data_IF_941937600266
#
_entry.id   IF_941937600266
#
_cell.length_a   1.000
_cell.length_b   1.000
_cell.length_c   1.000
_cell.angle_alpha   90.00
_cell.angle_beta   90.00
_cell.angle_gamma   90.00
#
_symmetry.space_group_name_H-M   'P 1'
#
loop_
_entity.id
_entity.type
_entity.pdbx_description
1 polymer ?
#
# COMPACT_ATOMS: atom_id res chain seq x y z
N UNK A 1 -21.62 -6.73 0.00
CA UNK A 1 -20.68 -5.33 1.02
C UNK A 1 -21.25 -4.78 0.48
N UNK A 2 -22.40 -3.79 0.87
CA UNK A 2 -22.73 -2.42 0.22
C UNK A 2 -21.88 -1.42 0.39
N UNK A 3 -21.00 -0.66 -0.22
CA UNK A 3 -20.33 0.25 0.02
C UNK A 3 -21.51 1.73 -0.57
N UNK A 4 -21.31 1.98 1.51
CA UNK A 4 -22.08 3.48 1.50
C UNK A 4 -21.34 4.53 1.03
N UNK A 5 -21.42 5.23 -0.76
CA UNK A 5 -20.36 5.88 -0.98
C UNK A 5 -21.20 7.46 -0.74
N UNK A 6 -20.53 8.65 0.20
CA UNK A 6 -21.29 9.54 0.05
C UNK A 6 -20.47 10.66 -1.20
N UNK A 7 -21.33 11.06 -2.00
CA UNK A 7 -21.24 12.27 -2.81
C UNK A 7 -20.59 13.60 -2.16
N UNK A 8 -19.66 13.95 -2.42
CA UNK A 8 -18.64 14.95 -1.41
C UNK A 8 -18.07 15.72 -2.34
N UNK A 9 -18.32 16.94 -1.99
CA UNK A 9 -17.61 18.28 -2.95
C UNK A 9 -15.54 18.42 -2.43
N UNK A 10 -15.50 19.27 -3.30
CA UNK A 10 -13.87 19.10 -2.97
C UNK A 10 -13.79 20.06 -1.73
N UNK A 11 -14.54 21.01 -1.58
CA UNK A 11 -14.59 21.51 -1.04
C UNK A 11 -15.04 21.07 0.66
N UNK A 12 -15.73 20.13 0.86
CA UNK A 12 -16.23 19.62 1.69
C UNK A 12 -15.11 18.63 2.68
N UNK A 13 -14.36 17.93 1.56
CA UNK A 13 -13.52 16.85 1.80
C UNK A 13 -11.98 17.79 2.70
N UNK A 14 -12.26 19.04 1.82
CA UNK A 14 -10.62 19.58 2.67
C UNK A 14 -11.28 20.39 3.84
N UNK A 15 -12.41 20.14 4.60
CA UNK A 15 -13.04 20.84 5.84
C UNK A 15 -12.95 19.36 6.76
N UNK A 16 -12.95 18.00 6.38
CA UNK A 16 -12.97 16.88 6.91
C UNK A 16 -11.64 17.21 8.08
N UNK A 17 -12.22 16.20 9.28
CA UNK A 17 -10.88 16.60 10.33
C UNK A 17 -10.10 15.52 9.86
N UNK A 18 -8.31 16.02 9.89
CA UNK A 18 -7.41 14.88 9.44
C UNK A 18 -7.24 14.36 10.50
N UNK A 19 -7.02 12.78 9.66
CA UNK A 19 -6.10 11.99 10.79
C UNK A 19 -5.02 12.53 11.47
N UNK A 20 -5.49 12.23 13.53
CA UNK A 20 -4.10 12.79 13.63
C UNK A 20 -2.76 11.73 13.01
N UNK A 21 -1.87 12.76 12.79
CA UNK A 21 -0.48 12.07 12.06
C UNK A 21 -0.21 11.12 13.30
N UNK A 22 0.18 10.02 12.63
CA UNK A 22 0.83 9.00 13.73
C UNK A 22 2.22 8.21 12.59
N UNK A 23 3.42 8.18 13.26
CA UNK A 23 4.53 7.80 12.44
C UNK A 23 4.50 6.53 11.75
N UNK A 24 5.07 6.39 10.86
CA UNK A 24 4.93 4.77 10.18
C UNK A 24 5.39 3.66 10.83
N UNK A 25 4.50 2.25 10.71
CA UNK A 25 5.60 1.32 11.82
C UNK A 25 5.72 0.38 10.62
N UNK A 26 7.28 -0.34 11.56
CA UNK A 26 7.14 -1.13 10.27
C UNK A 26 6.52 -2.69 10.51
N UNK A 27 6.55 -3.03 9.10
CA UNK A 27 6.10 -3.99 8.75
C UNK A 27 6.13 -5.22 9.42
N UNK A 28 5.21 -5.87 10.33
CA UNK A 28 5.55 -6.94 11.21
C UNK A 28 5.76 -8.01 10.84
N UNK A 29 6.89 -8.68 10.29
CA UNK A 29 7.29 -9.66 9.72
C UNK A 29 6.39 -10.99 9.49
N UNK A 30 6.13 -11.60 11.09
CA UNK A 30 5.22 -12.92 11.68
C UNK A 30 3.79 -12.22 10.51
N UNK A 31 3.49 -11.29 10.90
CA UNK A 31 1.78 -10.95 10.06
C UNK A 31 2.26 -10.82 8.78
N UNK A 32 3.28 -10.37 8.37
CA UNK A 32 3.53 -10.75 6.38
C UNK A 32 3.50 -12.01 5.77
N UNK A 33 3.73 -13.09 6.77
CA UNK A 33 4.25 -14.35 6.71
C UNK A 33 2.57 -14.71 6.75
N UNK A 34 1.82 -14.34 7.71
CA UNK A 34 0.69 -14.77 7.72
C UNK A 34 -0.32 -14.48 6.86
N UNK A 35 0.04 -13.46 6.21
CA UNK A 35 -0.64 -12.66 5.60
C UNK A 35 -0.26 -14.01 3.82
N UNK A 36 0.54 -13.93 3.49
CA UNK A 36 1.61 -14.45 2.41
C UNK A 36 0.83 -16.22 2.67
N UNK A 37 0.56 -16.81 3.85
CA UNK A 37 -0.10 -17.76 3.64
C UNK A 37 -1.43 -18.15 3.31
N UNK A 38 -1.69 -17.10 3.69
CA UNK A 38 -3.27 -16.48 3.24
C UNK A 38 -3.38 -16.54 1.87
N UNK A 39 -2.79 -16.27 1.30
CA UNK A 39 -3.23 -16.09 0.04
C UNK A 39 -2.39 -16.86 -1.01
N UNK A 40 -1.63 -17.48 -0.22
CA UNK A 40 -0.95 -18.32 -0.88
C UNK A 40 -1.97 -20.00 -2.10
N UNK A 41 -3.11 -20.01 -1.49
CA UNK A 41 -4.20 -20.92 -2.24
C UNK A 41 -4.35 -20.10 -3.41
N UNK A 42 -5.01 -18.52 -3.64
CA UNK A 42 -5.36 -17.85 -4.73
C UNK A 42 -4.50 -17.59 -5.73
N UNK A 43 -3.37 -17.92 -5.15
CA UNK A 43 -1.94 -17.76 -6.27
C UNK A 43 -2.04 -18.68 -6.90
N UNK A 44 -1.92 -19.87 -6.15
CA UNK A 44 -1.62 -21.64 -6.80
C UNK A 44 -2.78 -21.38 -7.54
N UNK A 45 -4.36 -21.05 -7.41
CA UNK A 45 -5.76 -21.14 -7.97
C UNK A 45 -5.69 -20.81 -9.46
N UNK A 46 -4.73 -19.16 -9.27
CA UNK A 46 -4.78 -18.73 -10.71
C UNK A 46 -3.91 -18.88 -11.69
N UNK A 47 -2.74 -19.73 -10.90
CA UNK A 47 -1.24 -20.09 -11.83
C UNK A 47 -0.48 -19.24 -12.11
N UNK A 48 -0.43 -18.09 -11.04
CA UNK A 48 0.15 -16.82 -11.05
C UNK A 48 1.63 -17.25 -11.23
N UNK A 49 2.13 -16.66 -12.21
CA UNK A 49 3.42 -16.60 -12.63
C UNK A 49 4.42 -15.03 -12.88
N UNK A 50 5.24 -14.90 -12.58
CA UNK A 50 5.96 -13.63 -12.59
C UNK A 50 7.53 -13.57 -12.99
N UNK A 51 7.48 -12.73 -14.08
CA UNK A 51 9.26 -12.62 -14.06
C UNK A 51 10.02 -11.43 -13.41
N UNK A 52 11.14 -11.26 -13.60
CA UNK A 52 11.93 -10.14 -12.77
C UNK A 52 12.89 -9.94 -13.85
N UNK A 53 12.91 -8.76 -13.81
CA UNK A 53 14.16 -8.15 -14.83
C UNK A 53 14.52 -6.84 -14.19
N UNK A 54 16.42 -7.25 -13.78
CA UNK A 54 17.21 -6.04 -13.32
C UNK A 54 16.91 -6.41 -11.67
N UNK A 55 16.46 -7.38 -11.20
CA UNK A 55 16.15 -7.07 -9.45
C UNK A 55 17.43 -7.26 -8.98
N UNK A 56 18.70 -8.23 -9.47
CA UNK A 56 19.23 -7.84 -9.12
C UNK A 56 20.42 -6.11 -8.60
N UNK A 57 19.95 -5.12 -9.15
CA UNK A 57 20.86 -3.90 -9.11
C UNK A 57 19.88 -3.26 -7.88
N UNK A 58 18.58 -4.04 -7.54
CA UNK A 58 18.18 -3.11 -6.08
C UNK A 58 18.70 -3.88 -5.06
N UNK A 59 18.87 -5.03 -5.39
CA UNK A 59 19.65 -6.05 -3.89
C UNK A 59 19.06 -5.54 -3.03
N UNK A 60 19.28 -5.74 -1.35
CA UNK A 60 18.65 -5.61 -0.31
C UNK A 60 18.16 -3.95 -0.13
N UNK A 61 18.81 -3.24 -0.65
CA UNK A 61 18.17 -1.66 -0.41
C UNK A 61 17.17 -1.51 -0.18
N UNK A 62 16.61 -0.66 0.73
CA UNK A 62 14.99 0.03 0.90
C UNK A 62 14.73 0.31 -0.35
N UNK A 63 13.80 0.45 -1.51
CA UNK A 63 13.41 1.50 -2.36
C UNK A 63 11.98 1.73 -2.67
N UNK A 64 11.39 2.57 -3.01
CA UNK A 64 10.26 2.93 -3.73
C UNK A 64 9.53 1.73 -4.48
N UNK A 65 8.61 1.52 -4.65
CA UNK A 65 8.34 0.14 -5.33
C UNK A 65 7.01 0.82 -6.13
N UNK A 66 6.80 1.87 -7.35
CA UNK A 66 5.73 1.97 -7.88
C UNK A 66 5.05 0.81 -8.88
N UNK A 67 3.32 0.63 -8.67
CA UNK A 67 2.86 -0.22 -9.33
C UNK A 67 1.01 -0.22 -9.55
N UNK A 68 1.18 -0.56 -11.01
CA UNK A 68 -0.11 -0.40 -11.39
C UNK A 68 -1.35 -0.66 -10.56
N UNK A 69 -2.11 0.19 -10.09
CA UNK A 69 -3.73 -0.56 -9.50
C UNK A 69 -4.85 -0.96 -10.20
N UNK A 70 -4.74 -2.06 -10.44
CA UNK A 70 -6.16 -2.46 -11.46
C UNK A 70 -7.03 -3.25 -10.77
N UNK A 71 -7.07 -3.84 -9.43
CA UNK A 71 -8.03 -4.65 -8.58
C UNK A 71 -7.44 -4.43 -7.28
N UNK A 72 -8.46 -4.69 -6.24
CA UNK A 72 -8.10 -5.02 -4.81
C UNK A 72 -7.01 -6.64 -4.69
N UNK A 73 -6.89 -7.33 -5.99
CA UNK A 73 -6.22 -8.17 -6.24
C UNK A 73 -4.51 -7.90 -6.30
N UNK A 74 -4.62 -6.68 -6.09
CA UNK A 74 -2.58 -6.25 -6.57
C UNK A 74 -2.02 -6.03 -5.20
N UNK A 75 -2.58 -5.72 -4.32
CA UNK A 75 -1.92 -6.27 -2.89
C UNK A 75 -1.49 -7.78 -2.84
N UNK A 76 -2.59 -8.64 -3.15
CA UNK A 76 -2.14 -10.42 -2.89
C UNK A 76 -0.23 -10.97 -3.96
N UNK A 77 -0.47 -10.20 -4.84
CA UNK A 77 0.40 -10.13 -6.52
C UNK A 77 1.68 -9.28 -5.67
N UNK A 78 1.57 -8.32 -4.55
CA UNK A 78 2.81 -7.64 -4.05
C UNK A 78 3.33 -8.28 -3.24
N UNK A 79 2.53 -8.98 -2.09
CA UNK A 79 2.70 -10.02 -0.89
C UNK A 79 3.49 -11.06 -2.04
N UNK A 80 2.99 -11.69 -2.99
CA UNK A 80 3.50 -12.75 -3.96
C UNK A 80 4.82 -12.81 -4.04
N UNK A 81 5.14 -11.88 -4.58
CA UNK A 81 6.22 -11.03 -5.95
C UNK A 81 7.34 -10.74 -4.68
N UNK A 82 6.93 -9.71 -4.10
CA UNK A 82 8.10 -9.11 -2.94
C UNK A 82 8.75 -9.84 -1.89
N UNK A 83 7.62 -10.99 -1.00
CA UNK A 83 8.51 -11.56 0.01
C UNK A 83 9.37 -12.48 0.14
N UNK A 84 10.53 -12.45 0.61
CA UNK A 84 10.23 -12.16 1.85
C UNK A 84 10.90 -10.51 2.10
N UNK A 85 11.07 -9.55 1.20
CA UNK A 85 11.18 -8.47 1.01
C UNK A 85 10.30 -7.71 2.23
N UNK A 86 10.47 -7.16 3.18
CA UNK A 86 9.53 -6.16 4.40
C UNK A 86 9.08 -4.71 3.24
N UNK A 87 7.87 -4.40 3.03
CA UNK A 87 7.51 -3.24 2.42
C UNK A 87 6.35 -3.27 3.05
N UNK A 88 5.92 -1.52 3.50
CA UNK A 88 4.98 -0.78 3.70
C UNK A 88 3.99 -0.33 2.33
N UNK A 89 2.32 -0.38 2.63
CA UNK A 89 2.18 -0.20 1.61
C UNK A 89 1.17 1.72 1.86
N UNK A 90 1.07 2.40 0.88
CA UNK A 90 0.33 3.96 0.75
C UNK A 90 -0.67 3.03 0.90
N UNK A 91 -1.68 3.75 1.49
CA UNK A 91 -2.97 3.32 1.37
C UNK A 91 -4.12 4.85 1.58
N UNK A 92 -4.93 4.86 0.77
CA UNK A 92 -6.12 5.80 1.48
C UNK A 92 -6.78 5.75 3.05
N UNK A 93 -6.93 7.30 3.42
CA UNK A 93 -7.16 7.26 4.89
C UNK A 93 -8.42 6.50 5.08
N UNK A 94 -9.05 6.24 4.23
CA UNK A 94 -10.77 5.49 4.34
C UNK A 94 -10.11 3.75 5.04
N UNK A 95 -9.45 3.60 4.39
CA UNK A 95 -9.03 2.29 4.61
C UNK A 95 -8.18 2.09 6.15
N UNK A 96 -7.75 3.28 6.69
CA UNK A 96 -7.46 2.81 8.05
C UNK A 96 -8.07 2.60 8.79
N UNK A 97 -9.36 2.47 8.82
CA UNK A 97 -10.62 2.89 9.89
C UNK A 97 -10.92 2.19 11.06
N UNK A 98 -11.22 2.38 12.52
CA UNK A 98 -11.26 1.45 12.88
C UNK A 98 -10.30 0.28 13.33
N UNK A 99 -10.65 -1.09 13.30
CA UNK A 99 -10.18 -1.98 14.04
C UNK A 99 -9.07 -2.94 12.86
N UNK A 100 -9.73 -2.82 11.12
CA UNK A 100 -8.79 -2.68 10.15
C UNK A 100 -7.85 -1.89 9.86
N UNK A 101 -8.25 -0.63 10.52
CA UNK A 101 -6.94 0.46 10.34
C UNK A 101 -5.60 0.01 11.20
N UNK A 102 -5.90 -0.78 12.68
CA UNK A 102 -4.89 -1.02 13.40
C UNK A 102 -4.08 -2.08 12.96
N UNK A 103 -4.99 -3.17 12.15
CA UNK A 103 -4.07 -4.56 11.78
C UNK A 103 -2.97 -3.88 10.11
N UNK A 104 -3.88 -3.18 9.53
CA UNK A 104 -3.50 -2.12 8.20
C UNK A 104 -1.94 -1.61 9.06
N UNK A 105 -1.97 -0.91 9.94
CA UNK A 105 -0.66 -0.30 10.33
C UNK A 105 0.41 -1.17 10.58
N UNK A 106 0.14 -1.98 11.37
CA UNK A 106 0.88 -3.45 12.22
C UNK A 106 1.08 -4.24 10.60
N UNK A 107 0.81 -3.94 9.17
CA UNK A 107 1.23 -4.47 8.36
C UNK A 107 1.97 -3.53 7.47
N UNK A 108 2.38 -2.09 8.10
CA UNK A 108 3.21 -1.28 7.75
C UNK A 108 2.45 -0.45 7.16
N UNK A 109 1.08 -0.11 6.64
CA UNK A 109 0.73 1.31 5.56
C UNK A 109 0.30 2.06 6.26
N UNK A 110 0.69 2.91 5.32
CA UNK A 110 0.89 4.76 5.68
C UNK A 110 -0.44 5.30 5.12
N UNK A 111 -1.25 5.90 6.11
CA UNK A 111 -2.49 6.74 5.07
C UNK A 111 -1.97 7.57 4.53
N UNK A 112 -2.62 8.26 3.25
CA UNK A 112 -2.46 9.48 2.64
C UNK A 112 -3.98 9.94 1.77
N UNK A 113 -4.17 11.07 2.02
CA UNK A 113 -5.87 11.59 0.89
C UNK A 113 -5.23 11.74 0.00
N UNK A 114 -6.57 11.13 -0.87
CA UNK A 114 -6.80 10.89 -2.21
C UNK A 114 -6.71 12.47 -2.60
N UNK A 115 -5.81 13.29 -4.21
CA UNK A 115 -6.21 13.98 -4.31
C UNK A 115 -5.33 15.82 -3.94
N UNK A 116 -5.18 15.17 -2.96
CA UNK A 116 -4.55 16.31 -1.98
C UNK A 116 -3.19 16.37 -1.91
N UNK A 117 -2.03 17.09 -1.98
CA UNK A 117 -0.96 17.52 -1.87
C UNK A 117 -0.31 17.16 -0.45
N UNK A 118 0.01 16.05 -0.27
CA UNK A 118 0.50 15.76 0.90
C UNK A 118 2.18 15.06 1.28
N UNK A 119 2.28 16.45 1.91
CA UNK A 119 3.88 16.67 2.48
C UNK A 119 4.46 16.02 3.47
N UNK A 120 3.18 15.42 4.48
CA UNK A 120 3.36 14.66 5.53
C UNK A 120 3.44 13.39 4.73
N UNK A 121 2.82 12.96 4.03
CA UNK A 121 3.07 11.42 3.49
C UNK A 121 4.81 11.33 3.05
N UNK A 122 5.21 12.55 1.97
CA UNK A 122 6.84 12.57 2.01
C UNK A 122 7.70 12.36 2.87
N UNK A 123 7.14 13.01 4.06
CA UNK A 123 8.19 12.90 5.18
C UNK A 123 8.03 11.31 5.84
N UNK A 124 6.94 10.66 6.09
CA UNK A 124 6.58 9.41 5.91
C UNK A 124 7.50 8.29 5.25
N UNK A 125 7.31 8.31 4.26
CA UNK A 125 7.74 8.10 2.80
C UNK A 125 9.65 7.42 3.32
N UNK A 126 9.90 9.19 3.44
CA UNK A 126 11.45 9.40 3.62
C UNK A 126 12.05 8.36 4.91
N UNK A 127 10.95 8.61 5.88
CA UNK A 127 11.01 7.85 7.39
C UNK A 127 11.42 6.12 7.25
N UNK A 128 10.49 5.99 6.43
CA UNK A 128 10.24 4.36 6.26
C UNK A 128 11.68 4.30 5.65
N UNK A 129 12.04 4.71 4.53
CA UNK A 129 13.13 4.41 3.32
C UNK A 129 14.25 4.79 4.47
N UNK A 130 14.79 5.78 4.50
CA UNK A 130 16.02 6.22 5.28
C UNK A 130 16.10 6.05 6.89
N UNK A 131 14.66 5.99 7.64
CA UNK A 131 15.19 5.20 8.79
C UNK A 131 14.76 3.93 9.64
N UNK A 132 13.85 3.52 8.99
CA UNK A 132 13.06 2.15 9.24
C UNK A 132 13.56 1.03 7.99
N UNK A 133 14.55 1.56 7.04
CA UNK A 133 15.24 0.50 6.26
C UNK A 133 13.83 -0.18 5.69
N UNK A 134 13.07 0.38 5.20
CA UNK A 134 11.34 -0.79 4.97
C UNK A 134 11.56 -0.03 3.46
N UNK A 135 11.08 -0.87 2.86
CA UNK A 135 10.71 -0.36 0.83
C UNK A 135 9.05 0.18 1.07
N UNK A 136 8.67 0.72 0.17
CA UNK A 136 7.25 1.28 0.44
C UNK A 136 6.67 1.17 -1.02
N UNK A 137 5.83 0.75 -1.25
CA UNK A 137 4.99 0.51 -2.19
C UNK A 137 3.86 1.03 -2.70
N UNK A 138 3.49 1.91 -3.18
CA UNK A 138 2.80 2.81 -3.59
C UNK A 138 2.03 2.62 -5.16
N UNK A 139 0.66 3.09 -5.34
CA UNK A 139 -0.22 3.07 -6.72
C UNK A 139 -0.22 4.20 -6.83
N UNK A 140 0.29 5.11 -7.86
CA UNK A 140 0.13 6.15 -8.03
C UNK A 140 -1.16 7.24 -8.32
N UNK A 141 -1.59 6.16 -9.22
CA UNK A 141 -3.14 6.34 -10.03
C UNK A 141 -4.00 6.81 -9.02
N UNK A 142 -3.74 6.88 -8.07
CA UNK A 142 -4.66 7.08 -6.72
C UNK A 142 -5.99 6.34 -7.06
N UNK A 143 -6.39 5.50 -7.81
CA UNK A 143 -7.81 4.98 -8.42
C UNK A 143 -7.20 3.30 -9.00
N UNK A 144 -8.08 2.84 -9.87
CA UNK A 144 -8.26 1.58 -10.27
C UNK A 144 -8.55 2.01 -11.54
N UNK A 145 -7.20 1.60 -12.24
CA UNK A 145 -7.39 1.63 -13.96
C UNK A 145 -7.82 0.47 -14.24
N UNK A 146 -8.41 0.36 -15.01
CA UNK A 146 -9.99 -0.62 -15.81
C UNK A 146 -8.93 -1.63 -17.13
N UNK A 147 -8.65 -0.38 -17.73
CA UNK A 147 -8.21 -0.73 -19.00
C UNK A 147 -6.49 -0.41 -19.41
N UNK A 148 -5.90 -0.77 -18.12
CA UNK A 148 -4.30 -0.06 -18.11
C UNK A 148 -4.13 0.52 -18.71
N UNK A 149 -4.26 2.38 -18.60
CA UNK A 149 -3.77 3.27 -19.72
C UNK A 149 -3.88 4.18 -18.38
N UNK A 150 -2.89 5.01 -17.88
CA UNK A 150 -2.77 5.54 -16.54
C UNK A 150 -3.68 6.91 -17.12
N UNK A 151 -4.56 7.57 -16.68
CA UNK A 151 -4.93 9.12 -17.03
C UNK A 151 -4.62 10.32 -16.01
#
# INVERSE_FOLDING_TARGET
MKINTKEMSYDEMLKLPRLQHKKPMMPQGWLATIVRIAIAPTLWKTKFSYTTERMDLVGDQPCLILMNHCSFTDMKLAYGIFYPRKFGIVTSVDAMSGILGKLMRLLGCTPTHKYVSDLTLIKDLEYMLKKNKTSVLMYPEAGYSFDGCTT
#
